data_IF_714704918387
#
_entry.id   IF_714704918387
#
_cell.length_a   1.000
_cell.length_b   1.000
_cell.length_c   1.000
_cell.angle_alpha   90.00
_cell.angle_beta   90.00
_cell.angle_gamma   90.00
#
_symmetry.space_group_name_H-M   'P 1'
#
loop_
_entity.id
_entity.type
_entity.pdbx_description
1 polymer ?
#
# COMPACT_ATOMS: atom_id res chain seq x y z
N UNK A 1 9.86 29.41 -8.28
CA UNK A 1 10.54 28.73 -6.96
C UNK A 1 10.87 27.37 -7.27
N UNK A 2 12.10 26.99 -7.62
CA UNK A 2 12.53 25.18 -7.93
C UNK A 2 12.53 24.89 -6.24
N UNK A 3 12.31 23.58 -6.28
CA UNK A 3 12.21 22.86 -4.85
C UNK A 3 14.32 22.72 -5.29
N UNK A 4 14.31 22.94 -3.86
CA UNK A 4 16.39 23.32 -3.53
C UNK A 4 16.42 21.74 -3.56
N UNK A 5 17.37 21.49 -4.40
CA UNK A 5 18.08 20.39 -4.30
C UNK A 5 18.26 19.51 -3.30
N UNK A 6 17.45 18.69 -2.13
CA UNK A 6 17.76 18.38 -0.91
C UNK A 6 19.19 17.76 -0.88
N UNK A 7 19.79 17.95 0.15
CA UNK A 7 20.99 17.32 0.66
C UNK A 7 20.98 15.64 0.32
N UNK A 8 22.47 15.55 -0.11
CA UNK A 8 22.25 14.12 -1.00
C UNK A 8 22.61 13.02 0.31
N UNK A 9 21.46 11.74 0.87
CA UNK A 9 21.96 11.38 2.03
C UNK A 9 23.20 10.45 1.35
N UNK A 10 23.55 10.21 2.81
CA UNK A 10 25.06 9.34 2.87
C UNK A 10 24.67 7.67 2.02
N UNK A 11 24.40 7.55 1.36
CA UNK A 11 24.38 5.63 0.52
C UNK A 11 25.73 4.80 0.98
N UNK A 12 25.43 3.90 1.03
CA UNK A 12 26.45 3.24 1.11
C UNK A 12 26.19 2.46 -0.15
N UNK A 13 26.82 2.38 -1.21
CA UNK A 13 26.36 1.39 -2.48
C UNK A 13 27.75 0.25 -2.56
N UNK A 14 26.79 -1.15 -2.88
CA UNK A 14 27.54 -2.31 -3.13
C UNK A 14 28.03 -2.20 -4.34
N UNK A 15 29.57 -2.51 -4.51
CA UNK A 15 30.08 -2.34 -5.65
C UNK A 15 30.37 -3.23 -5.98
N UNK A 16 30.51 -5.00 -5.96
CA UNK A 16 30.08 -5.85 -6.10
C UNK A 16 29.32 -5.90 -7.23
N UNK A 17 27.58 -5.74 -6.66
CA UNK A 17 26.69 -6.13 -7.02
C UNK A 17 26.15 -5.20 -7.85
N UNK A 18 26.69 -3.52 -8.14
CA UNK A 18 26.26 -2.10 -8.34
C UNK A 18 24.98 -1.76 -7.96
N UNK A 19 25.05 -1.93 -6.79
CA UNK A 19 23.71 -1.82 -6.06
C UNK A 19 22.18 -2.44 -6.63
N UNK A 20 22.33 -4.13 -7.28
CA UNK A 20 21.41 -4.81 -7.49
C UNK A 20 21.07 -5.47 -6.64
N UNK A 21 22.02 -6.22 -5.48
CA UNK A 21 21.92 -6.72 -4.52
C UNK A 21 22.11 -8.36 -4.92
N UNK A 22 22.39 -8.91 -6.69
CA UNK A 22 22.20 -10.21 -6.94
C UNK A 22 23.50 -10.15 -7.65
N UNK A 23 24.39 -11.39 -7.98
CA UNK A 23 24.84 -11.76 -8.86
C UNK A 23 24.58 -12.83 -9.80
N UNK A 24 24.53 -12.65 -10.75
CA UNK A 24 23.64 -13.55 -11.30
C UNK A 24 22.34 -14.19 -10.77
N UNK A 25 22.26 -15.45 -10.85
CA UNK A 25 20.65 -15.67 -9.53
C UNK A 25 21.36 -15.69 -7.91
N UNK A 26 22.46 -15.58 -7.59
CA UNK A 26 22.81 -15.51 -6.30
C UNK A 26 22.69 -14.15 -5.86
N UNK A 27 22.46 -14.16 -4.44
CA UNK A 27 22.44 -12.83 -3.56
C UNK A 27 23.90 -12.96 -3.54
N UNK A 28 24.25 -11.51 -3.08
CA UNK A 28 25.71 -11.19 -2.93
C UNK A 28 26.16 -11.50 -1.75
N UNK A 29 27.44 -11.80 -1.79
CA UNK A 29 28.05 -12.46 -0.94
C UNK A 29 28.81 -11.29 -0.06
N UNK A 30 29.00 -9.98 -0.79
CA UNK A 30 29.56 -8.71 -0.03
C UNK A 30 28.28 -8.19 1.05
N UNK A 31 27.24 -7.78 0.20
CA UNK A 31 26.29 -6.69 1.06
C UNK A 31 25.06 -7.86 1.35
N UNK A 32 24.86 -9.11 1.42
CA UNK A 32 24.02 -10.21 1.77
C UNK A 32 23.14 -9.94 1.06
N UNK A 33 22.97 -9.38 -0.23
CA UNK A 33 21.51 -9.10 -0.84
C UNK A 33 20.98 -7.44 -0.85
N UNK A 34 21.77 -6.47 0.70
CA UNK A 34 21.23 -5.92 0.68
C UNK A 34 20.93 -4.60 0.26
N UNK A 35 22.12 -4.84 -0.94
CA UNK A 35 22.77 -3.65 -2.32
C UNK A 35 22.55 -2.24 -1.67
N UNK A 36 21.72 -1.52 -1.11
CA UNK A 36 22.18 -0.01 -0.68
C UNK A 36 21.53 0.06 0.74
N UNK A 37 22.65 0.98 1.41
CA UNK A 37 22.20 1.27 2.63
C UNK A 37 22.41 2.36 3.46
N UNK A 38 21.65 2.88 4.51
CA UNK A 38 22.24 4.17 4.84
C UNK A 38 21.85 4.12 6.40
N UNK A 39 22.77 4.69 7.56
CA UNK A 39 22.34 4.38 9.07
C UNK A 39 21.82 5.94 9.36
N UNK A 40 20.40 5.60 10.21
CA UNK A 40 19.93 6.64 10.24
C UNK A 40 19.14 6.27 11.83
N UNK A 41 18.35 7.01 12.72
CA UNK A 41 18.01 7.02 13.97
C UNK A 41 18.37 5.59 14.82
N UNK A 42 19.03 5.09 14.74
CA UNK A 42 19.54 4.14 15.18
C UNK A 42 19.76 2.69 14.51
N UNK A 43 19.01 3.16 13.14
CA UNK A 43 18.58 1.69 12.49
C UNK A 43 19.38 1.32 10.87
N UNK A 44 19.57 0.48 10.40
CA UNK A 44 20.37 0.49 9.49
C UNK A 44 19.33 0.21 8.49
N UNK A 45 18.47 1.30 7.84
CA UNK A 45 17.77 1.19 6.51
C UNK A 45 18.70 0.85 5.18
N UNK A 46 17.94 -0.30 4.87
CA UNK A 46 18.80 -1.14 3.30
C UNK A 46 17.61 -0.59 2.37
N UNK A 47 18.16 -1.15 1.45
CA UNK A 47 17.03 -1.41 -0.37
C UNK A 47 17.41 -2.86 -0.57
N UNK A 48 15.87 -4.14 -0.40
CA UNK A 48 15.67 -5.21 -0.70
C UNK A 48 15.15 -5.54 -1.71
N UNK A 49 15.16 -4.81 -2.88
CA UNK A 49 14.16 -5.40 -3.95
C UNK A 49 14.92 -5.41 -5.44
N UNK A 50 15.51 -6.27 -5.70
CA UNK A 50 16.46 -6.06 -7.37
C UNK A 50 15.09 -5.51 -8.66
N UNK A 51 15.71 -4.38 -8.51
CA UNK A 51 15.64 -3.88 -9.90
C UNK A 51 16.33 -4.13 -11.35
N UNK A 52 15.97 -5.26 -11.64
CA UNK A 52 16.53 -5.75 -12.62
C UNK A 52 15.42 -7.01 -13.56
N UNK A 53 15.39 -6.96 -14.88
CA UNK A 53 14.64 -7.75 -15.76
C UNK A 53 14.22 -9.08 -15.43
N UNK A 54 15.07 -10.05 -14.96
CA UNK A 54 14.83 -11.10 -14.54
C UNK A 54 14.14 -11.09 -13.41
N UNK A 55 14.17 -10.13 -12.41
CA UNK A 55 13.45 -10.55 -10.94
C UNK A 55 12.26 -9.37 -11.30
N UNK A 56 11.94 -8.43 -12.05
CA UNK A 56 10.96 -7.52 -12.22
C UNK A 56 9.82 -8.43 -13.34
N UNK A 57 10.53 -9.26 -14.35
CA UNK A 57 9.46 -10.25 -14.93
C UNK A 57 8.90 -11.32 -14.43
N UNK A 58 10.05 -11.96 -13.56
CA UNK A 58 9.79 -13.31 -12.64
C UNK A 58 8.50 -12.73 -11.29
N UNK A 59 8.56 -11.23 -11.01
CA UNK A 59 7.51 -10.66 -9.89
C UNK A 59 5.93 -10.43 -10.86
N UNK A 60 6.15 -10.24 -12.03
CA UNK A 60 5.18 -9.98 -12.75
C UNK A 60 4.41 -11.12 -13.16
N UNK A 61 5.27 -12.00 -13.66
CA UNK A 61 5.12 -13.67 -14.03
C UNK A 61 4.05 -14.36 -12.77
N UNK A 62 4.63 -13.65 -11.51
CA UNK A 62 3.99 -14.64 -9.90
C UNK A 62 2.92 -13.77 -9.55
N UNK A 63 2.80 -12.78 -9.88
CA UNK A 63 1.10 -11.95 -9.46
C UNK A 63 0.49 -12.25 -11.01
N UNK A 64 0.98 -12.25 -12.56
CA UNK A 64 -0.05 -13.19 -12.96
C UNK A 64 -0.86 -14.70 -13.23
N UNK A 65 0.33 -15.31 -12.43
CA UNK A 65 -0.06 -16.95 -12.04
C UNK A 65 -0.79 -16.90 -10.64
N UNK A 66 -0.89 -15.69 -10.18
CA UNK A 66 -1.74 -15.83 -8.82
C UNK A 66 -3.14 -15.57 -9.14
N UNK A 67 -3.51 -14.65 -10.41
CA UNK A 67 -4.39 -13.91 -10.71
C UNK A 67 -5.35 -15.81 -11.86
N UNK A 68 -4.34 -16.11 -12.27
CA UNK A 68 -4.63 -17.30 -12.75
C UNK A 68 -5.08 -18.38 -12.55
N UNK A 69 -4.34 -18.56 -11.27
CA UNK A 69 -4.82 -20.19 -10.16
C UNK A 69 -5.89 -19.70 -8.94
N UNK A 70 -6.25 -18.49 -9.07
CA UNK A 70 -7.33 -17.91 -8.15
C UNK A 70 -8.71 -18.31 -9.03
N UNK A 71 -8.62 -17.88 -10.57
CA UNK A 71 -9.28 -18.02 -11.66
C UNK A 71 -9.98 -19.34 -11.91
N UNK A 72 -8.78 -20.69 -11.74
CA UNK A 72 -8.76 -21.65 -12.17
C UNK A 72 -9.42 -22.01 -11.06
N UNK A 73 -8.81 -22.53 -9.49
CA UNK A 73 -10.12 -22.85 -8.69
C UNK A 73 -10.87 -22.30 -8.45
N UNK A 74 -11.42 -21.24 -8.59
CA UNK A 74 -12.59 -20.67 -8.54
C UNK A 74 -13.61 -21.10 -9.63
N UNK A 75 -13.43 -21.54 -10.83
CA UNK A 75 -14.42 -22.47 -11.76
C UNK A 75 -14.18 -23.81 -11.58
N UNK A 76 -13.18 -23.94 -10.72
CA UNK A 76 -12.96 -25.77 -10.68
C UNK A 76 -14.44 -26.05 -9.15
N UNK A 77 -14.15 -25.25 -8.20
CA UNK A 77 -14.98 -24.80 -7.01
C UNK A 77 -16.30 -24.99 -7.83
N UNK A 78 -16.81 -24.30 -8.65
CA UNK A 78 -18.25 -23.38 -8.83
C UNK A 78 -18.48 -24.98 -9.81
N UNK A 79 -17.67 -25.54 -10.52
CA UNK A 79 -18.25 -26.73 -11.33
C UNK A 79 -18.17 -27.98 -10.41
N UNK A 80 -17.34 -28.04 -8.92
CA UNK A 80 -17.27 -29.52 -8.56
C UNK A 80 -19.09 -29.30 -7.82
N UNK A 81 -19.22 -28.21 -6.94
CA UNK A 81 -20.66 -27.95 -6.27
C UNK A 81 -22.10 -27.69 -7.29
N UNK A 82 -21.31 -27.20 -8.38
CA UNK A 82 -22.69 -27.28 -9.78
C UNK A 82 -22.69 -28.70 -9.52
N UNK A 83 -22.23 -29.31 -10.22
CA UNK A 83 -22.34 -30.84 -10.60
C UNK A 83 -22.97 -31.59 -9.39
N UNK A 84 -22.10 -31.49 -8.15
CA UNK A 84 -22.07 -32.21 -7.28
C UNK A 84 -23.76 -31.49 -6.38
N UNK A 85 -24.24 -30.38 -6.57
CA UNK A 85 -25.74 -29.88 -6.50
C UNK A 85 -26.55 -30.75 -7.23
N UNK A 86 -25.82 -30.57 -8.69
CA UNK A 86 -27.24 -31.21 -9.46
C UNK A 86 -27.56 -32.77 -9.18
N UNK A 87 -26.57 -33.18 -9.36
CA UNK A 87 -26.57 -34.95 -8.88
C UNK A 87 -27.58 -35.12 -8.01
N UNK A 88 -27.16 -34.41 -6.66
CA UNK A 88 -28.07 -34.53 -4.88
C UNK A 88 -29.99 -34.43 -5.47
N UNK A 89 -29.74 -32.95 -6.74
CA UNK A 89 -30.92 -32.51 -6.71
C UNK A 89 -31.87 -33.80 -7.76
N UNK A 90 -30.79 -34.37 -8.32
CA UNK A 90 -31.44 -35.73 -9.17
C UNK A 90 -31.90 -37.25 -8.43
N UNK A 91 -31.06 -36.76 -7.13
CA UNK A 91 -31.66 -38.02 -6.04
C UNK A 91 -32.32 -37.92 -5.08
N UNK A 92 -33.23 -36.65 -5.10
CA UNK A 92 -34.19 -36.07 -4.46
C UNK A 92 -33.69 -35.76 -3.35
N UNK A 93 -32.60 -35.07 -2.70
CA UNK A 93 -32.39 -34.99 -1.77
C UNK A 93 -32.79 -33.66 -1.26
N UNK A 94 -33.50 -32.86 -2.09
CA UNK A 94 -33.82 -30.98 -1.68
C UNK A 94 -35.01 -31.26 -1.54
N UNK A 95 -36.21 -32.89 -1.61
CA UNK A 95 -37.53 -32.85 -1.76
C UNK A 95 -37.95 -32.66 -0.26
N UNK A 96 -37.15 -32.64 0.56
CA UNK A 96 -37.71 -32.63 2.25
C UNK A 96 -36.53 -31.58 2.81
N UNK A 97 -36.45 -30.27 2.61
CA UNK A 97 -35.44 -29.10 3.17
C UNK A 97 -35.55 -29.27 4.64
N UNK A 98 -36.50 -29.59 5.70
CA UNK A 98 -36.88 -29.47 7.12
C UNK A 98 -36.40 -30.50 7.31
N UNK A 99 -35.61 -32.01 6.73
CA UNK A 99 -35.23 -32.94 7.22
C UNK A 99 -33.80 -32.57 7.09
N UNK A 100 -33.09 -31.84 6.11
CA UNK A 100 -31.69 -31.22 6.09
C UNK A 100 -31.55 -30.53 6.98
N UNK A 101 -32.31 -29.55 7.88
CA UNK A 101 -31.73 -28.55 9.11
C UNK A 101 -31.77 -29.55 10.20
N UNK A 102 -32.51 -30.84 10.46
CA UNK A 102 -32.15 -31.23 11.75
C UNK A 102 -31.20 -32.34 11.98
N UNK A 103 -30.29 -31.35 13.19
CA UNK A 103 -28.62 -31.80 13.34
C UNK A 103 -28.75 -33.28 13.27
N UNK A 104 -29.75 -34.34 14.03
CA UNK A 104 -29.96 -35.49 13.91
C UNK A 104 -29.75 -36.19 12.96
N UNK A 105 -30.44 -35.98 11.73
CA UNK A 105 -29.65 -36.72 10.05
C UNK A 105 -28.84 -36.28 9.71
N UNK A 106 -27.66 -35.38 10.29
CA UNK A 106 -26.67 -34.95 9.33
C UNK A 106 -26.06 -36.23 9.82
N UNK A 107 -25.93 -37.60 9.95
CA UNK A 107 -25.24 -38.89 9.65
C UNK A 107 -25.70 -39.72 8.33
N UNK A 108 -27.24 -39.18 8.05
CA UNK A 108 -28.07 -40.26 7.14
C UNK A 108 -27.37 -39.10 6.01
N UNK A 109 -26.91 -37.86 6.19
CA UNK A 109 -26.80 -37.13 4.92
C UNK A 109 -25.09 -37.70 4.59
N UNK A 110 -24.28 -37.53 4.86
CA UNK A 110 -22.88 -37.96 5.14
C UNK A 110 -22.84 -39.36 4.89
N UNK A 111 -24.15 -40.42 5.07
CA UNK A 111 -23.83 -41.51 4.44
C UNK A 111 -24.35 -41.65 3.18
N UNK A 112 -25.44 -40.82 2.73
CA UNK A 112 -26.20 -40.67 1.72
C UNK A 112 -24.85 -39.85 -0.02
N UNK A 113 -24.10 -39.14 1.32
CA UNK A 113 -22.62 -38.68 0.41
C UNK A 113 -21.79 -39.80 -0.50
N UNK A 114 -22.38 -41.10 0.20
CA UNK A 114 -21.76 -42.39 -0.43
C UNK A 114 -21.18 -42.45 -1.69
N UNK A 115 -20.67 -41.89 -2.66
CA UNK A 115 -20.35 -42.10 -4.25
C UNK A 115 -19.85 -40.67 -4.78
N UNK A 116 -19.94 -40.74 -6.10
CA UNK A 116 -19.45 -39.03 -6.94
C UNK A 116 -19.82 -37.68 -6.41
N UNK A 117 -20.91 -37.74 -6.28
CA UNK A 117 -21.09 -36.46 -5.44
C UNK A 117 -20.79 -36.38 -4.06
N UNK A 118 -20.41 -37.75 -3.16
CA UNK A 118 -19.65 -36.55 -1.93
C UNK A 118 -18.39 -36.40 -2.14
N UNK A 119 -18.08 -36.94 -3.60
CA UNK A 119 -16.53 -36.49 -4.15
C UNK A 119 -16.24 -35.45 -4.71
N UNK A 120 -17.51 -35.18 -5.32
CA UNK A 120 -17.19 -33.46 -6.03
C UNK A 120 -17.88 -32.30 -4.99
N UNK A 121 -18.74 -32.98 -3.60
CA UNK A 121 -18.51 -31.53 -2.93
C UNK A 121 -17.58 -31.55 -1.71
N UNK A 122 -16.99 -32.89 -1.61
CA UNK A 122 -15.61 -32.13 -0.67
C UNK A 122 -14.42 -32.32 -1.52
N UNK A 123 -14.28 -32.48 -2.79
CA UNK A 123 -13.25 -31.76 -3.62
C UNK A 123 -13.55 -30.33 -3.63
N UNK A 124 -14.65 -29.72 -3.55
CA UNK A 124 -15.03 -28.44 -3.94
C UNK A 124 -14.67 -27.56 -2.38
N UNK A 125 -15.38 -28.38 -1.30
CA UNK A 125 -15.40 -27.97 -0.05
C UNK A 125 -13.65 -27.52 0.25
N UNK A 126 -12.52 -29.03 -0.05
CA UNK A 126 -11.23 -28.66 -0.08
C UNK A 126 -10.91 -27.17 -0.82
N UNK A 127 -10.98 -27.37 -2.09
CA UNK A 127 -10.49 -25.99 -2.96
C UNK A 127 -11.17 -24.49 -2.49
N UNK A 128 -12.70 -24.24 -1.56
CA UNK A 128 -13.23 -23.30 -1.01
C UNK A 128 -11.81 -23.21 0.09
N UNK A 129 -11.70 -24.15 1.41
CA UNK A 129 -10.94 -23.76 2.23
C UNK A 129 -9.37 -23.83 1.53
N UNK A 130 -8.72 -24.49 0.43
CA UNK A 130 -7.89 -23.51 0.13
C UNK A 130 -7.60 -22.23 -0.57
N UNK A 131 -8.33 -21.55 -1.11
CA UNK A 131 -8.95 -20.72 -1.91
C UNK A 131 -8.74 -19.67 -0.80
N UNK A 132 -9.71 -19.93 0.51
CA UNK A 132 -9.88 -19.47 2.11
C UNK A 132 -8.16 -18.69 2.52
N UNK A 133 -7.58 -19.85 2.80
CA UNK A 133 -6.12 -19.75 2.90
C UNK A 133 -5.22 -19.45 2.61
N UNK A 134 -5.34 -19.43 1.46
CA UNK A 134 -4.50 -18.57 0.19
C UNK A 134 -4.92 -17.16 0.60
N UNK A 135 -6.32 -16.86 0.57
CA UNK A 135 -6.21 -15.26 1.23
C UNK A 135 -6.47 -14.73 2.75
N UNK A 136 -6.35 -15.48 3.13
CA UNK A 136 -5.91 -15.05 4.35
C UNK A 136 -4.17 -15.14 4.59
N UNK A 137 -3.64 -15.89 3.60
CA UNK A 137 -1.61 -15.98 4.14
C UNK A 137 -1.67 -14.63 2.99
N UNK A 138 -1.96 -14.60 1.66
CA UNK A 138 -1.93 -13.47 1.01
C UNK A 138 -1.75 -12.19 1.27
N UNK A 139 -2.92 -11.94 2.65
CA UNK A 139 -2.45 -10.98 3.44
C UNK A 139 -1.89 -10.35 4.34
N UNK A 140 -0.58 -10.77 4.40
CA UNK A 140 0.76 -10.69 5.05
C UNK A 140 0.71 -9.29 5.21
N UNK A 141 1.10 -8.45 6.00
CA UNK A 141 0.84 -7.14 6.34
C UNK A 141 2.52 -6.93 6.00
N UNK A 142 2.46 -5.66 5.10
CA UNK A 142 3.78 -4.93 4.66
C UNK A 142 4.31 -4.22 5.76
N UNK A 143 5.20 -3.71 5.79
CA UNK A 143 6.27 -3.60 7.17
C UNK A 143 6.02 -1.87 7.37
N UNK A 144 5.82 -1.36 7.83
CA UNK A 144 5.09 -0.05 8.29
C UNK A 144 6.68 0.90 8.27
N UNK A 145 6.35 2.17 7.55
CA UNK A 145 7.36 3.24 8.15
C UNK A 145 7.42 2.82 9.95
N UNK A 146 8.91 3.56 9.70
CA UNK A 146 8.96 3.85 11.24
C UNK A 146 8.38 5.04 11.78
N UNK A 147 7.85 4.92 13.33
CA UNK A 147 6.30 6.05 14.03
C UNK A 147 7.56 6.46 14.32
N UNK A 148 6.91 8.01 14.03
CA UNK A 148 7.54 9.15 15.08
C UNK A 148 7.40 9.07 16.37
N UNK A 149 8.12 9.42 17.09
CA UNK A 149 8.17 9.02 18.60
C UNK A 149 8.41 10.53 19.07
N UNK A 150 7.29 11.42 19.17
CA UNK A 150 6.97 12.57 19.76
C UNK A 150 7.72 12.76 21.44
N UNK A 151 7.51 11.59 22.10
CA UNK A 151 8.65 11.22 23.95
C UNK A 151 9.68 12.09 23.80
N UNK A 152 10.32 11.63 22.50
CA UNK A 152 12.00 11.86 22.21
C UNK A 152 12.32 13.50 21.88
N UNK A 153 11.05 14.75 22.45
CA UNK A 153 11.66 15.82 22.57
C UNK A 153 12.04 16.72 23.65
N UNK A 154 11.99 15.61 24.49
CA UNK A 154 12.38 15.83 25.96
C UNK A 154 13.43 15.35 26.56
N UNK A 155 14.24 14.81 26.02
CA UNK A 155 15.78 13.78 26.92
C UNK A 155 16.39 13.92 25.65
N UNK A 156 17.74 14.76 26.01
CA UNK A 156 18.56 14.51 25.21
C UNK A 156 19.64 13.70 24.57
N UNK A 157 18.73 12.49 23.74
CA UNK A 157 19.26 11.11 23.22
C UNK A 157 19.50 12.14 21.80
N UNK A 158 20.60 12.47 21.87
CA UNK A 158 21.15 12.89 20.76
C UNK A 158 21.32 11.18 20.34
N UNK A 159 20.33 11.36 18.81
CA UNK A 159 20.56 9.62 18.19
C UNK A 159 21.86 9.61 17.30
N UNK A 160 22.28 8.83 17.92
CA UNK A 160 23.84 8.33 17.33
C UNK A 160 23.72 8.53 15.64
N UNK A 161 23.67 10.19 15.47
CA UNK A 161 23.81 10.72 14.04
C UNK A 161 25.17 10.46 13.60
N UNK A 162 26.39 10.30 14.27
CA UNK A 162 27.86 10.31 13.93
C UNK A 162 28.18 8.74 13.64
N UNK A 163 27.57 7.75 13.85
CA UNK A 163 27.84 6.34 13.14
C UNK A 163 27.54 6.05 11.75
N UNK A 164 28.62 7.02 11.06
CA UNK A 164 29.03 6.93 9.34
C UNK A 164 29.40 5.61 9.41
N UNK A 165 28.36 4.33 8.89
CA UNK A 165 28.68 3.15 8.50
C UNK A 165 29.55 2.80 6.74
N UNK A 166 30.90 3.11 6.85
CA UNK A 166 31.28 2.75 5.55
C UNK A 166 32.03 1.99 4.59
N UNK A 167 31.25 0.47 5.48
CA UNK A 167 31.45 -0.46 4.95
C UNK A 167 30.80 -1.47 4.99
N UNK A 168 30.28 -2.21 4.11
CA UNK A 168 29.39 -3.54 4.03
C UNK A 168 30.08 -4.21 4.99
N UNK A 169 31.36 -4.52 5.63
CA UNK A 169 31.98 -5.89 7.04
C UNK A 169 30.71 -5.22 8.02
N UNK A 170 30.83 -3.62 8.46
CA UNK A 170 30.56 -3.11 9.40
C UNK A 170 28.61 -3.17 9.47
N UNK A 171 28.11 -3.06 8.66
CA UNK A 171 26.31 -3.04 8.01
C UNK A 171 26.29 -4.33 8.32
N UNK A 172 26.85 -5.60 8.23
CA UNK A 172 26.25 -7.28 8.53
C UNK A 172 26.53 -7.44 9.94
N UNK A 173 27.66 -6.39 10.81
CA UNK A 173 27.86 -6.99 11.85
C UNK A 173 26.06 -6.14 12.88
N UNK A 174 25.56 -5.22 12.37
CA UNK A 174 24.52 -4.54 13.10
C UNK A 174 23.20 -6.08 13.52
N UNK A 175 22.91 -5.82 14.43
CA UNK A 175 21.39 -7.13 15.17
C UNK A 175 20.19 -6.62 13.86
N UNK A 176 20.21 -7.50 13.42
CA UNK A 176 18.83 -8.05 12.99
C UNK A 176 17.72 -7.16 13.13
N UNK A 177 17.60 -6.80 14.06
CA UNK A 177 16.25 -5.82 15.05
C UNK A 177 16.75 -4.86 14.58
N UNK A 178 17.47 -4.29 14.32
CA UNK A 178 18.01 -2.82 14.15
C UNK A 178 17.82 -3.20 12.72
N UNK A 179 17.94 -3.61 11.75
CA UNK A 179 18.04 -3.72 10.16
C UNK A 179 16.64 -3.57 9.62
N UNK A 180 16.47 -2.38 8.76
CA UNK A 180 15.01 -2.25 8.54
C UNK A 180 15.18 -2.75 6.50
N UNK A 181 14.05 -3.48 5.99
CA UNK A 181 13.97 -3.47 4.56
C UNK A 181 13.36 -2.07 4.21
N UNK A 182 13.72 -1.00 3.31
CA UNK A 182 13.24 0.09 3.62
C UNK A 182 11.93 -0.50 2.10
N UNK A 183 12.23 -1.51 0.98
CA UNK A 183 11.27 -1.97 0.11
C UNK A 183 10.38 -2.45 0.97
N UNK A 184 9.98 -2.84 2.03
CA UNK A 184 8.93 -3.69 2.48
C UNK A 184 7.92 -2.97 2.94
N UNK A 185 7.71 -1.53 3.16
CA UNK A 185 7.51 -0.32 3.29
C UNK A 185 6.75 -0.14 2.40
N UNK A 186 7.63 -0.13 1.42
CA UNK A 186 6.05 0.69 -0.10
C UNK A 186 5.34 0.15 -1.01
N UNK A 187 4.29 0.62 -1.09
CA UNK A 187 3.24 0.13 -1.11
C UNK A 187 3.08 -0.91 -2.71
N UNK A 188 2.33 -1.73 -2.91
CA UNK A 188 2.48 -2.51 -4.74
C UNK A 188 2.31 -1.75 -5.67
N UNK A 189 1.52 -0.88 -5.52
CA UNK A 189 1.82 -0.01 -6.67
C UNK A 189 2.91 1.43 -6.65
N UNK A 190 3.79 1.74 -5.90
CA UNK A 190 4.79 2.23 -5.45
C UNK A 190 5.77 0.94 -6.18
N UNK A 191 6.10 -0.10 -6.18
CA UNK A 191 6.85 -1.29 -6.49
C UNK A 191 7.03 -1.60 -7.76
N UNK A 192 5.44 -1.37 -8.26
CA UNK A 192 5.37 -1.68 -9.57
C UNK A 192 5.10 -0.57 -10.09
N UNK A 193 5.78 0.67 -10.19
CA UNK A 193 5.98 2.05 -10.48
C UNK A 193 6.96 2.15 -10.87
N UNK A 194 8.14 1.40 -9.67
CA UNK A 194 9.71 1.65 -10.00
C UNK A 194 10.02 0.81 -10.53
N UNK A 195 9.41 -0.68 -10.82
CA UNK A 195 9.77 -1.90 -11.84
C UNK A 195 9.40 -1.28 -13.45
N UNK A 196 8.20 -0.74 -13.57
CA UNK A 196 7.84 0.17 -15.08
C UNK A 196 8.94 1.32 -15.10
N UNK A 197 9.18 1.73 -14.64
CA UNK A 197 10.11 3.01 -14.84
C UNK A 197 11.88 2.38 -15.30
N UNK A 198 11.82 1.27 -14.51
CA UNK A 198 13.23 0.65 -15.36
C UNK A 198 12.90 0.01 -16.57
N UNK A 199 11.74 -0.69 -16.88
CA UNK A 199 11.54 -1.38 -17.93
C UNK A 199 11.46 -0.61 -18.86
N UNK A 200 11.21 1.00 -18.76
CA UNK A 200 10.76 2.10 -19.55
C UNK A 200 12.53 2.29 -20.38
N UNK A 201 13.49 2.08 -19.51
CA UNK A 201 14.93 2.57 -19.50
C UNK A 201 15.30 1.34 -20.13
N UNK A 202 14.70 0.33 -20.17
CA UNK A 202 15.55 -1.11 -20.82
C UNK A 202 15.05 -1.17 -22.43
N UNK A 203 13.45 -0.54 -22.59
CA UNK A 203 12.85 -0.39 -23.58
C UNK A 203 13.50 0.73 -24.90
N UNK A 204 13.77 1.58 -24.21
CA UNK A 204 14.39 2.75 -24.58
C UNK A 204 15.57 2.59 -24.85
N UNK A 205 16.39 1.67 -24.30
CA UNK A 205 17.91 1.50 -24.97
C UNK A 205 18.76 2.47 -23.97
N UNK A 206 18.08 2.82 -22.49
CA UNK A 206 19.24 3.58 -21.91
C UNK A 206 19.80 3.25 -20.83
N UNK A 207 21.64 3.28 -21.13
CA UNK A 207 22.34 2.46 -20.44
C UNK A 207 22.08 2.62 -18.45
N UNK A 208 21.10 3.72 -18.42
CA UNK A 208 20.77 3.66 -16.91
C UNK A 208 19.43 4.54 -16.39
N UNK A 209 18.96 3.84 -15.66
CA UNK A 209 17.07 4.65 -15.36
C UNK A 209 17.34 5.52 -14.44
N UNK A 210 16.81 7.03 -14.78
CA UNK A 210 17.24 7.94 -14.69
C UNK A 210 15.69 8.26 -13.72
N UNK A 211 15.64 8.97 -13.06
CA UNK A 211 14.20 9.94 -12.23
C UNK A 211 13.69 10.44 -13.27
N UNK A 212 13.86 10.68 -14.72
CA UNK A 212 12.73 10.94 -15.59
C UNK A 212 11.97 9.80 -16.19
N UNK A 213 12.52 8.86 -16.24
CA UNK A 213 11.95 7.29 -16.28
C UNK A 213 10.80 7.10 -15.78
N UNK A 214 11.14 7.77 -13.85
CA UNK A 214 10.58 7.36 -12.72
C UNK A 214 9.18 7.94 -12.79
N UNK A 215 9.14 9.45 -13.24
CA UNK A 215 8.65 10.30 -13.14
C UNK A 215 7.46 9.72 -14.26
N UNK A 216 8.00 9.51 -15.78
CA UNK A 216 7.27 9.31 -16.66
C UNK A 216 6.06 8.03 -15.90
N UNK A 217 6.71 6.90 -15.55
CA UNK A 217 6.19 6.00 -14.99
C UNK A 217 4.82 6.20 -13.76
N UNK A 218 5.24 7.38 -12.95
CA UNK A 218 4.33 8.04 -12.24
C UNK A 218 3.41 8.50 -12.88
N UNK A 219 3.42 9.22 -13.55
CA UNK A 219 2.21 9.83 -15.18
C UNK A 219 1.23 8.72 -14.71
N UNK A 220 1.65 7.35 -14.83
CA UNK A 220 0.69 6.51 -15.38
C UNK A 220 -0.34 5.47 -14.29
N UNK A 221 -0.01 5.87 -13.08
CA UNK A 221 -0.52 5.72 -11.93
C UNK A 221 -2.24 6.27 -11.81
N UNK A 222 -3.43 6.28 -11.49
CA UNK A 222 -4.49 7.12 -11.19
C UNK A 222 -4.21 8.06 -10.39
N UNK A 223 -3.42 7.83 -8.41
CA UNK A 223 -3.66 8.52 -7.99
C UNK A 223 -2.75 9.98 -8.90
N UNK A 224 -1.55 10.01 -9.25
CA UNK A 224 -1.04 10.56 -9.92
C UNK A 224 -1.53 11.79 -10.68
N UNK A 225 -1.94 10.73 -11.63
CA UNK A 225 -2.91 11.11 -12.90
C UNK A 225 -3.94 12.20 -11.96
N UNK A 226 -4.58 11.73 -11.06
CA UNK A 226 -5.72 12.66 -10.38
C UNK A 226 -4.50 13.85 -9.52
N UNK A 227 -3.70 13.73 -8.91
CA UNK A 227 -2.69 15.13 -8.52
C UNK A 227 -2.64 16.31 -9.68
N UNK A 228 -2.18 15.15 -11.03
CA UNK A 228 -2.13 16.39 -11.82
C UNK A 228 -3.27 17.16 -12.17
N UNK A 229 -4.20 15.96 -12.79
CA UNK A 229 -6.07 16.78 -13.16
C UNK A 229 -6.24 18.08 -12.13
N UNK A 230 -5.90 18.11 -10.91
CA UNK A 230 -6.09 18.93 -9.62
C UNK A 230 -5.12 20.15 -9.70
N UNK A 231 -4.09 19.90 -10.77
CA UNK A 231 -3.37 21.08 -11.13
C UNK A 231 -3.55 21.56 -12.01
N UNK A 232 -4.84 21.30 -12.89
CA UNK A 232 -5.50 21.58 -14.34
C UNK A 232 -4.48 20.63 -15.24
N UNK A 233 -3.47 20.17 -15.33
CA UNK A 233 -2.36 19.55 -16.25
C UNK A 233 -3.17 17.82 -16.64
N UNK A 234 -3.64 17.61 -17.97
CA UNK A 234 -3.81 16.12 -17.69
C UNK A 234 -2.51 14.98 -17.87
N UNK A 235 -2.08 14.34 -16.92
CA UNK A 235 -0.56 13.61 -16.92
C UNK A 235 -0.15 12.93 -18.41
N UNK A 236 -1.25 12.64 -19.40
CA UNK A 236 -0.93 12.38 -20.68
C UNK A 236 -0.18 13.57 -21.35
N UNK A 237 -0.69 14.68 -21.35
CA UNK A 237 0.13 15.32 -21.90
C UNK A 237 1.55 15.70 -21.61
N UNK A 238 1.79 15.68 -20.09
CA UNK A 238 2.99 15.45 -19.77
C UNK A 238 3.88 14.30 -20.03
N UNK A 239 3.05 13.27 -19.90
CA UNK A 239 3.63 11.93 -20.44
C UNK A 239 4.11 11.75 -21.74
N UNK A 240 3.77 12.86 -22.79
CA UNK A 240 3.88 12.78 -24.33
C UNK A 240 4.98 13.68 -24.32
N UNK A 241 4.86 14.79 -23.72
CA UNK A 241 6.12 15.62 -24.02
C UNK A 241 7.28 14.81 -23.27
N UNK A 242 7.90 13.94 -22.17
CA UNK A 242 8.54 13.43 -21.44
C UNK A 242 9.08 12.04 -22.52
N UNK A 243 8.01 11.57 -23.29
CA UNK A 243 7.99 10.46 -24.49
C UNK A 243 9.36 11.10 -25.29
N UNK A 244 9.08 12.14 -25.51
CA UNK A 244 10.29 12.69 -26.98
C UNK A 244 11.18 13.00 -25.91
N UNK A 245 11.45 13.51 -24.88
CA UNK A 245 12.63 14.10 -24.23
C UNK A 245 13.39 12.56 -23.68
N UNK A 246 12.69 11.22 -23.55
CA UNK A 246 13.29 10.24 -23.10
C UNK A 246 13.09 9.10 -24.68
N UNK A 247 13.60 9.90 -25.89
CA UNK A 247 12.95 9.01 -26.86
C UNK A 247 12.30 7.81 -26.98
N UNK A 248 11.35 7.77 -26.17
CA UNK A 248 10.81 6.46 -26.11
C UNK A 248 9.46 6.54 -27.47
N UNK A 249 9.41 7.99 -28.79
CA UNK A 249 9.04 7.92 -29.52
C UNK A 249 9.63 7.12 -30.38
N UNK A 250 10.97 7.22 -30.47
CA UNK A 250 12.00 6.82 -31.45
C UNK A 250 12.12 5.60 -30.80
N UNK A 251 11.71 3.72 -30.31
CA UNK A 251 12.52 2.64 -30.12
C UNK A 251 13.46 2.71 -30.97
N UNK A 252 15.02 2.54 -30.69
CA UNK A 252 15.85 2.46 -31.70
C UNK A 252 15.70 1.13 -32.18
N UNK A 253 15.56 0.68 -33.11
CA UNK A 253 15.90 -0.89 -33.73
C UNK A 253 16.85 -0.80 -33.62
N UNK A 254 18.22 -0.25 -33.09
CA UNK A 254 19.62 -0.31 -33.26
C UNK A 254 19.41 -1.74 -32.36
N UNK A 255 19.67 -2.93 -32.64
CA UNK A 255 20.45 -3.96 -32.52
C UNK A 255 21.47 -3.61 -30.90
N UNK A 256 20.62 -3.18 -29.56
CA UNK A 256 21.33 -3.16 -28.55
C UNK A 256 21.74 -4.57 -27.83
N UNK A 257 22.86 -5.51 -27.73
CA UNK A 257 22.63 -6.78 -27.09
C UNK A 257 21.64 -6.86 -26.10
N UNK A 258 21.12 -7.68 -26.44
CA UNK A 258 20.36 -8.43 -25.14
C UNK A 258 20.73 -8.70 -23.87
N UNK A 259 21.80 -8.64 -23.28
CA UNK A 259 22.54 -8.81 -22.73
C UNK A 259 22.90 -7.84 -21.74
N UNK A 260 23.19 -6.87 -21.89
CA UNK A 260 23.10 -5.28 -21.46
C UNK A 260 21.97 -5.00 -20.93
N UNK A 261 22.57 -4.49 -19.40
CA UNK A 261 20.78 -4.08 -18.84
C UNK A 261 21.08 -2.87 -18.06
N UNK A 262 20.09 -1.87 -18.02
CA UNK A 262 20.30 -0.50 -16.95
C UNK A 262 20.91 -1.02 -15.72
N UNK A 263 21.44 0.06 -15.34
CA UNK A 263 21.63 -0.17 -13.86
C UNK A 263 21.16 1.38 -13.68
N UNK A 264 20.48 1.52 -12.18
CA UNK A 264 20.49 2.12 -11.08
C UNK A 264 21.04 4.01 -11.54
N UNK A 265 20.56 5.04 -12.25
CA UNK A 265 21.29 6.08 -11.24
C UNK A 265 21.49 6.33 -9.92
N UNK A 266 22.35 7.39 -9.39
CA UNK A 266 22.76 7.62 -8.32
C UNK A 266 21.84 8.42 -7.54
N UNK A 267 20.79 8.99 -8.44
CA UNK A 267 19.70 10.07 -8.20
C UNK A 267 18.86 9.26 -7.89
N UNK A 268 18.10 7.87 -8.55
CA UNK A 268 17.37 7.10 -8.87
C UNK A 268 17.21 6.66 -7.22
N UNK A 269 18.78 6.16 -7.11
CA UNK A 269 18.99 5.44 -5.88
C UNK A 269 18.30 6.29 -4.74
N UNK A 270 19.07 7.89 -4.62
CA UNK A 270 18.61 8.94 -3.40
C UNK A 270 17.17 8.91 -3.14
N UNK A 271 16.16 8.83 -4.42
CA UNK A 271 14.74 8.89 -4.39
C UNK A 271 13.84 7.83 -3.65
N UNK A 272 15.15 6.13 -3.84
CA UNK A 272 14.80 5.29 -3.05
C UNK A 272 14.47 5.90 -1.26
N UNK A 273 15.37 6.43 -1.01
CA UNK A 273 15.85 6.51 0.58
C UNK A 273 14.96 7.72 1.09
N UNK A 274 15.24 8.88 -0.09
CA UNK A 274 14.09 10.44 0.32
C UNK A 274 12.67 10.13 0.49
N UNK A 275 12.15 9.22 -0.47
CA UNK A 275 10.76 8.83 -0.29
C UNK A 275 10.66 8.17 1.22
N UNK A 276 10.95 7.36 1.83
CA UNK A 276 11.55 6.94 3.02
C UNK A 276 11.32 8.00 3.64
N UNK A 277 12.23 8.65 3.61
CA UNK A 277 12.22 10.11 4.50
C UNK A 277 11.48 10.82 4.80
N UNK A 278 10.98 11.23 3.45
CA UNK A 278 9.32 11.93 3.30
C UNK A 278 8.05 11.01 4.04
N UNK A 279 8.03 9.77 3.49
CA UNK A 279 7.18 9.46 4.50
C UNK A 279 6.90 9.58 5.63
N UNK A 280 8.60 9.34 6.28
CA UNK A 280 8.56 9.63 7.73
C UNK A 280 8.42 10.65 8.25
N UNK A 281 8.92 11.99 7.40
CA UNK A 281 8.70 13.39 7.94
C UNK A 281 6.86 13.62 7.48
N UNK A 282 6.41 12.85 6.67
CA UNK A 282 4.70 13.05 6.92
C UNK A 282 3.69 12.59 7.58
N UNK A 283 4.74 11.80 8.44
CA UNK A 283 3.72 10.42 9.46
C UNK A 283 3.02 9.56 8.34
N UNK A 284 3.86 9.08 7.71
CA UNK A 284 2.50 7.67 6.70
C UNK A 284 3.30 6.35 6.98
N UNK A 285 2.12 5.69 6.73
CA UNK A 285 2.20 4.60 7.68
C UNK A 285 3.22 3.93 6.65
N UNK A 286 3.09 3.91 5.15
CA UNK A 286 3.93 3.42 3.96
C UNK A 286 4.12 4.15 2.97
N UNK A 287 5.53 3.74 2.19
CA UNK A 287 5.61 4.70 1.02
C UNK A 287 4.87 4.61 -0.08
N UNK A 288 4.12 5.80 -0.76
CA UNK A 288 2.97 5.51 -1.78
C UNK A 288 3.83 6.26 -3.18
N UNK A 289 2.88 6.19 -3.78
CA UNK A 289 3.49 6.86 -4.98
C UNK A 289 3.42 8.59 -4.89
N UNK A 290 2.90 8.76 -4.13
CA UNK A 290 2.85 10.52 -3.51
C UNK A 290 4.09 10.77 -3.08
N UNK A 291 4.99 10.00 -2.53
CA UNK A 291 5.97 9.96 -1.72
C UNK A 291 7.28 10.45 -2.36
N UNK A 292 7.21 8.84 -3.56
CA UNK A 292 7.86 8.82 -4.78
C UNK A 292 7.84 10.17 -5.22
N UNK A 293 6.57 10.51 -5.69
CA UNK A 293 6.77 11.83 -6.95
C UNK A 293 7.45 12.95 -6.38
N UNK A 294 7.15 13.11 -5.40
CA UNK A 294 7.85 14.45 -4.16
C UNK A 294 9.45 13.87 -4.20
N UNK A 295 9.56 13.12 -4.14
CA UNK A 295 11.25 12.97 -3.69
C UNK A 295 11.60 13.26 -5.73
N UNK A 296 10.85 12.53 -6.45
CA UNK A 296 11.59 12.45 -7.89
C UNK A 296 11.74 13.85 -8.45
N UNK A 297 10.33 14.50 -8.02
CA UNK A 297 10.73 16.20 -8.76
C UNK A 297 11.51 17.18 -7.90
N UNK A 298 11.73 16.55 -6.53
CA UNK A 298 12.90 17.02 -6.02
C UNK A 298 14.67 17.16 -6.32
N UNK A 299 14.62 15.61 -6.78
CA UNK A 299 15.94 14.93 -6.99
C UNK A 299 16.30 15.35 -8.40
N UNK A 300 15.46 16.15 -9.56
CA UNK A 300 15.70 16.23 -10.95
C UNK A 300 15.26 17.64 -10.91
N UNK A 301 16.51 18.85 -11.18
CA UNK A 301 16.30 19.93 -11.47
C UNK A 301 15.72 20.23 -12.98
N UNK A 302 15.72 19.36 -14.12
CA UNK A 302 15.03 19.09 -15.09
C UNK A 302 13.75 19.22 -15.19
N UNK A 303 13.20 17.68 -14.35
CA UNK A 303 11.77 17.84 -14.21
C UNK A 303 10.93 18.88 -13.39
N UNK A 304 11.51 19.56 -12.56
CA UNK A 304 11.15 20.75 -11.38
C UNK A 304 11.38 22.19 -12.83
N UNK A 305 12.05 22.23 -14.07
CA UNK A 305 12.21 22.96 -14.93
C UNK A 305 10.40 22.88 -15.52
N UNK A 306 10.81 21.39 -16.15
CA UNK A 306 9.17 21.64 -16.91
C UNK A 306 8.05 21.57 -15.87
N UNK A 307 7.90 21.23 -14.94
CA UNK A 307 6.67 21.63 -14.04
C UNK A 307 6.76 23.25 -14.16
N UNK A 308 7.77 23.68 -13.87
CA UNK A 308 7.85 25.52 -13.19
C UNK A 308 7.10 26.07 -14.89
N UNK A 309 7.43 25.56 -15.92
CA UNK A 309 7.44 25.84 -17.14
C UNK A 309 5.90 25.81 -17.58
N UNK A 310 5.43 25.22 -16.94
CA UNK A 310 3.85 24.48 -16.63
C UNK A 310 3.05 25.84 -15.38
N UNK A 311 3.61 26.39 -14.89
CA UNK A 311 3.58 27.27 -13.45
C UNK A 311 2.59 26.25 -12.83
N UNK A 312 3.46 25.07 -12.35
CA UNK A 312 3.46 24.16 -11.06
C UNK A 312 4.11 24.73 -10.49
N UNK A 313 4.05 25.63 -9.75
CA UNK A 313 4.88 26.07 -7.86
C UNK A 313 5.00 24.75 -7.27
N UNK A 314 6.33 24.93 -6.17
CA UNK A 314 6.48 24.42 -5.15
C UNK A 314 5.23 24.02 -4.01
N UNK A 315 4.73 25.32 -3.30
CA UNK A 315 3.10 24.92 -2.86
C UNK A 315 2.24 24.58 -3.21
N UNK A 316 2.02 24.86 -4.66
CA UNK A 316 1.04 24.61 -5.38
C UNK A 316 0.63 22.38 -5.29
N UNK A 317 1.94 22.32 -5.57
CA UNK A 317 2.19 20.62 -5.96
C UNK A 317 2.57 20.01 -4.04
N UNK A 318 2.69 20.67 -3.59
CA UNK A 318 2.99 20.05 -1.97
C UNK A 318 1.34 20.09 -1.31
N UNK A 319 0.28 21.41 -1.93
CA UNK A 319 -0.70 21.24 -1.00
C UNK A 319 -1.99 20.18 -2.24
N UNK A 320 -1.55 19.89 -3.03
CA UNK A 320 -2.16 19.23 -3.61
C UNK A 320 -1.93 17.76 -3.27
N UNK A 321 -0.44 17.47 -3.38
CA UNK A 321 0.10 15.64 -2.91
C UNK A 321 -0.35 15.64 -1.23
N UNK A 322 -0.58 16.74 -0.54
CA UNK A 322 -1.24 16.84 0.83
C UNK A 322 -2.47 16.58 0.94
N UNK A 323 -3.54 17.02 0.03
CA UNK A 323 -4.66 16.56 0.14
C UNK A 323 -5.31 15.70 -0.83
N UNK A 324 -4.36 14.82 -1.62
CA UNK A 324 -4.09 13.25 -1.19
C UNK A 324 -3.78 12.59 -0.26
N UNK A 325 -2.73 12.58 0.43
CA UNK A 325 -2.51 11.98 1.80
C UNK A 325 -3.42 12.22 2.44
N UNK A 326 -4.51 13.31 2.86
CA UNK A 326 -5.42 13.31 3.70
C UNK A 326 -6.46 12.27 2.79
N UNK A 327 -7.05 12.50 2.02
CA UNK A 327 -8.08 11.56 1.27
C UNK A 327 -7.91 10.13 1.96
N UNK A 328 -6.29 9.75 1.63
CA UNK A 328 -5.86 8.44 1.54
C UNK A 328 -5.92 7.92 3.08
N UNK A 329 -5.42 9.21 3.97
CA UNK A 329 -6.34 9.00 5.40
C UNK A 329 -7.52 8.50 5.82
N UNK A 330 -8.00 9.34 5.35
CA UNK A 330 -9.85 9.58 5.59
C UNK A 330 -10.10 8.08 4.98
N UNK A 331 -9.94 7.71 4.05
CA UNK A 331 -10.59 6.57 3.60
C UNK A 331 -9.98 5.36 4.20
N UNK A 332 -9.49 5.21 4.44
CA UNK A 332 -8.77 4.12 5.30
C UNK A 332 -8.89 3.73 6.88
N UNK A 333 -9.14 4.89 7.27
CA UNK A 333 -9.61 5.25 8.76
C UNK A 333 -11.28 4.97 8.32
N UNK A 334 -11.99 5.23 7.48
CA UNK A 334 -13.30 5.04 7.58
C UNK A 334 -13.32 3.49 6.98
N UNK A 335 -12.75 2.27 6.72
CA UNK A 335 -12.46 1.23 6.21
C UNK A 335 -12.54 0.51 7.57
N UNK A 336 -11.36 0.94 8.15
CA UNK A 336 -10.74 0.17 9.47
C UNK A 336 -11.93 0.49 10.53
N UNK A 337 -12.57 1.73 10.78
CA UNK A 337 -13.41 1.75 11.29
C UNK A 337 -14.97 0.96 10.88
N UNK A 338 -15.39 0.82 9.77
CA UNK A 338 -16.17 -0.15 9.58
C UNK A 338 -16.23 -1.40 9.95
N UNK A 339 -14.76 -1.95 9.94
CA UNK A 339 -14.62 -3.35 9.59
C UNK A 339 -14.75 -2.99 11.45
N UNK A 340 -14.60 -2.55 12.39
CA UNK A 340 -14.19 -2.71 13.74
C UNK A 340 -16.12 -2.43 14.29
N UNK A 341 -16.93 -2.18 13.06
CA UNK A 341 -18.48 -1.83 13.56
C UNK A 341 -19.17 -3.14 12.84
N UNK A 342 -18.67 -3.97 12.01
CA UNK A 342 -19.08 -5.19 11.74
C UNK A 342 -19.06 -6.35 12.91
N UNK A 343 -18.78 -6.36 14.11
CA UNK A 343 -18.98 -7.29 15.22
C UNK A 343 -20.12 -6.90 16.53
N UNK A 344 -20.58 -5.52 15.86
CA UNK A 344 -21.20 -4.25 16.75
C UNK A 344 -22.63 -4.40 16.72
N UNK A 345 -23.42 -4.30 17.81
CA UNK A 345 -25.03 -4.43 17.43
C UNK A 345 -25.97 -3.40 16.33
N UNK A 346 -26.37 -3.55 15.89
CA UNK A 346 -27.17 -2.76 14.85
C UNK A 346 -28.62 -2.18 15.46
N UNK A 347 -29.06 -3.13 16.20
CA UNK A 347 -29.75 -2.33 17.21
C UNK A 347 -29.21 -1.65 18.79
N UNK A 348 -29.96 -0.62 19.48
CA UNK A 348 -29.61 0.36 20.22
C UNK A 348 -29.37 -0.48 21.53
N UNK A 349 -28.99 0.49 22.64
CA UNK A 349 -28.29 0.03 23.33
C UNK A 349 -28.78 -1.32 24.17
N UNK A 350 -29.82 -2.24 24.14
CA UNK A 350 -29.96 -3.22 24.66
C UNK A 350 -29.36 -4.36 24.89
N UNK A 351 -27.98 -4.23 24.82
CA UNK A 351 -26.97 -5.58 24.57
C UNK A 351 -26.53 -6.02 26.39
N UNK A 352 -27.11 -5.10 27.01
CA UNK A 352 -27.25 -4.85 28.60
C UNK A 352 -28.72 -5.26 29.02
N UNK A 353 -29.27 -6.45 29.38
CA UNK A 353 -30.87 -5.79 29.75
C UNK A 353 -31.04 -5.14 31.18
N UNK A 354 -30.42 -3.81 31.08
CA UNK A 354 -30.06 -3.04 31.83
C UNK A 354 -30.49 -1.84 31.57
N UNK A 355 -30.70 -1.24 30.26
CA UNK A 355 -31.37 -0.68 29.60
C UNK A 355 -32.59 -0.49 29.27
N UNK A 356 -32.98 0.71 29.35
CA UNK A 356 -34.95 0.37 29.38
C UNK A 356 -34.91 1.12 27.17
N UNK A 357 -35.86 0.32 27.67
CA UNK A 357 -36.66 0.49 25.96
C UNK A 357 -37.22 2.32 25.87
N UNK A 358 -36.95 2.72 24.41
CA UNK A 358 -36.67 4.07 24.38
C UNK A 358 -37.95 4.62 23.22
N UNK A 359 -39.37 3.84 22.87
CA UNK A 359 -39.93 3.83 21.88
C UNK A 359 -40.47 4.91 21.70
N UNK A 360 -40.86 5.85 22.21
CA UNK A 360 -41.09 7.42 21.92
C UNK A 360 -39.83 8.48 21.27
N UNK A 361 -38.58 8.12 22.27
CA UNK A 361 -37.77 9.28 21.66
C UNK A 361 -37.36 8.45 20.57
N UNK A 362 -37.55 7.34 19.80
CA UNK A 362 -36.69 6.56 19.01
C UNK A 362 -37.53 7.18 17.80
N UNK A 363 -38.63 7.83 17.65
CA UNK A 363 -39.59 8.42 16.95
C UNK A 363 -39.31 10.25 16.82
N UNK A 364 -38.79 10.41 17.40
CA UNK A 364 -38.85 11.88 16.93
C UNK A 364 -37.07 12.20 17.26
N UNK A 365 -36.17 11.34 17.60
CA UNK A 365 -34.88 11.67 17.27
C UNK A 365 -33.76 10.36 16.78
N UNK A 366 -32.62 10.67 16.32
CA UNK A 366 -32.07 10.00 16.05
C UNK A 366 -30.72 9.65 16.39
N UNK A 367 -30.30 8.84 16.69
CA UNK A 367 -28.95 8.07 17.47
C UNK A 367 -27.74 8.22 17.33
N UNK A 368 -27.19 9.77 17.05
CA UNK A 368 -26.20 10.08 16.29
C UNK A 368 -24.99 9.08 16.87
N UNK A 369 -24.77 8.48 18.07
CA UNK A 369 -23.97 7.48 18.71
C UNK A 369 -23.94 6.13 18.02
N UNK A 370 -25.31 5.68 17.36
CA UNK A 370 -24.92 4.62 16.54
C UNK A 370 -24.92 5.06 15.18
N UNK A 371 -25.00 6.10 15.06
CA UNK A 371 -25.15 6.68 13.43
C UNK A 371 -23.58 6.58 13.31
N UNK A 372 -22.58 7.11 14.41
CA UNK A 372 -21.17 7.19 14.18
C UNK A 372 -20.66 5.92 14.09
N UNK A 373 -20.82 5.00 15.07
CA UNK A 373 -20.66 3.47 15.16
C UNK A 373 -20.80 2.92 13.85
N UNK A 374 -21.79 3.19 13.35
CA UNK A 374 -21.30 2.47 11.82
C UNK A 374 -20.54 3.39 10.57
N UNK A 375 -20.09 4.36 10.97
CA UNK A 375 -19.60 5.80 9.83
C UNK A 375 -20.52 6.44 9.08
N UNK A 376 -21.58 6.69 9.51
CA UNK A 376 -22.86 7.31 8.51
C UNK A 376 -22.93 8.51 8.96
N UNK A 377 -21.63 9.31 9.51
CA UNK A 377 -21.37 10.30 10.25
C UNK A 377 -20.00 11.04 8.98
N UNK A 378 -20.22 11.84 9.01
CA UNK A 378 -18.98 12.49 8.34
C UNK A 378 -17.97 13.04 9.43
N UNK A 379 -16.77 13.09 9.09
CA UNK A 379 -15.79 13.23 9.99
C UNK A 379 -15.51 15.02 9.78
N UNK A 380 -15.62 15.44 10.95
CA UNK A 380 -15.45 17.35 11.37
C UNK A 380 -13.97 17.11 11.26
N UNK A 381 -13.14 18.04 10.31
CA UNK A 381 -12.61 18.12 10.27
C UNK A 381 -11.65 19.63 10.91
N UNK A 382 -10.73 20.01 11.16
CA UNK A 382 -9.95 20.99 12.23
C UNK A 382 -11.07 21.53 13.28
N UNK A 383 -11.76 20.98 13.69
CA UNK A 383 -12.36 21.11 15.16
C UNK A 383 -11.86 20.92 16.33
N UNK A 384 -10.79 20.66 16.51
CA UNK A 384 -10.50 19.47 17.90
C UNK A 384 -10.25 20.14 18.79
N UNK A 385 -10.33 21.96 19.23
CA UNK A 385 -10.62 22.31 20.40
C UNK A 385 -11.70 22.51 20.37
N UNK A 386 -12.99 22.71 19.57
CA UNK A 386 -14.37 23.05 20.23
C UNK A 386 -14.96 22.24 21.13
N UNK A 387 -14.53 20.81 20.09
CA UNK A 387 -15.04 19.01 20.48
C UNK A 387 -14.25 19.28 21.80
N UNK A 388 -13.14 19.21 22.25
CA UNK A 388 -12.46 18.80 23.08
C UNK A 388 -13.19 19.74 24.38
N UNK A 389 -13.38 21.17 24.17
CA UNK A 389 -14.18 22.25 25.11
C UNK A 389 -15.69 21.38 25.64
N UNK A 390 -16.53 21.14 24.25
CA UNK A 390 -17.86 20.63 24.63
C UNK A 390 -17.63 18.92 25.25
N UNK A 391 -16.82 18.77 25.44
CA UNK A 391 -16.54 17.21 25.95
C UNK A 391 -16.09 17.57 27.61
N UNK A 392 -14.94 18.35 27.83
CA UNK A 392 -14.83 18.73 28.98
C UNK A 392 -16.25 19.72 29.82
N UNK A 393 -16.76 20.57 29.28
CA UNK A 393 -17.76 20.86 29.95
C UNK A 393 -18.73 19.91 30.27
N UNK A 394 -19.34 18.77 29.93
CA UNK A 394 -19.65 17.47 29.80
C UNK A 394 -19.70 16.84 30.80
N UNK A 395 -18.04 16.93 30.99
CA UNK A 395 -17.20 15.74 31.77
C UNK A 395 -17.10 16.67 33.20
N UNK A 396 -17.52 18.30 33.41
CA UNK A 396 -17.40 18.74 34.54
C UNK A 396 -18.60 18.58 35.24
N UNK A 397 -19.35 17.98 34.84
CA UNK A 397 -20.95 17.61 35.45
C UNK A 397 -21.84 18.74 36.05
N UNK A 398 -22.32 19.19 35.42
CA UNK A 398 -23.60 19.96 35.34
C UNK A 398 -24.11 20.99 34.12
N UNK A 399 -23.63 21.01 33.63
CA UNK A 399 -23.67 22.35 32.21
C UNK A 399 -24.54 21.56 31.06
N UNK A 400 -25.23 22.55 30.27
CA UNK A 400 -25.66 22.24 28.88
C UNK A 400 -24.38 22.71 27.99
N UNK A 401 -24.56 22.41 27.02
CA UNK A 401 -23.70 23.22 25.96
C UNK A 401 -24.54 23.93 24.96
N UNK A 402 -24.08 25.16 24.55
CA UNK A 402 -24.80 25.91 23.81
C UNK A 402 -24.04 26.53 22.66
N UNK A 403 -23.90 26.31 21.50
CA UNK A 403 -22.96 26.39 20.47
C UNK A 403 -23.32 27.57 20.00
N UNK A 404 -22.97 28.64 19.34
CA UNK A 404 -22.93 30.08 19.27
C UNK A 404 -21.89 30.74 17.98
N UNK A 405 -23.03 30.64 16.64
CA UNK A 405 -22.18 31.40 15.38
C UNK A 405 -23.31 31.67 14.62
N UNK A 406 -22.93 31.60 13.29
CA UNK A 406 -23.85 31.98 12.23
C UNK A 406 -24.81 30.66 11.98
N UNK A 407 -26.23 30.80 11.18
CA UNK A 407 -26.42 29.58 11.11
C UNK A 407 -26.60 29.41 9.35
#
# INVERSE_FOLDING_TARGET
MLFDKPEAISLLFCPTCKATGFIGFNKCKECGGMSVGHFVRGHWLFWFFPLTRYHLNLAKARRIFFKVRFISLLLLWLNAWGWGTLFLYKKGLFSNVEQLLNWTNSRSLIQNLKGIEGLLIYSGLAILLYLWYRAIVERIKKDNVERYHYSQYGDNKEFDEKVIVSDWRQAKKIKSRKKINVADTFTDEALTVLGEAYLIADKTGHDSATPEHLFYALLSSNRIANIFTRLAIPASSLQKTLADVLGATNISNGQKDKFTMPLISSEFQQILFSSYEEAYSAHQEYVSVTELLLSTIKQSVKLQEILFDLAVDKQKLLNVVEWARIRERLYRQYIKFHAAAAGRSKTGMDKAMTAVQTPFLNNFSDDLTLLAQFGNLESCIARENEIEEIVRIVEGGGQNVILVGDS
#
